data_IF_177785859514
#
_entry.id   IF_177785859514
#
_cell.length_a   1.000
_cell.length_b   1.000
_cell.length_c   1.000
_cell.angle_alpha   90.00
_cell.angle_beta   90.00
_cell.angle_gamma   90.00
#
_symmetry.space_group_name_H-M   'P 1'
#
loop_
_entity.id
_entity.type
_entity.pdbx_description
1 polymer ?
#
# COMPACT_ATOMS: atom_id res chain seq x y z
N UNK A 1 -31.18 19.41 -24.68
CA UNK A 1 -31.87 18.05 -25.23
C UNK A 1 -31.11 17.33 -26.15
N UNK A 2 -29.74 16.53 -25.91
CA UNK A 2 -28.14 16.22 -26.17
C UNK A 2 -29.08 15.02 -25.22
N UNK A 3 -29.12 14.96 -24.36
CA UNK A 3 -28.88 13.55 -23.00
C UNK A 3 -29.95 12.43 -23.02
N UNK A 4 -30.70 12.63 -24.12
CA UNK A 4 -31.63 11.47 -24.27
C UNK A 4 -31.02 10.70 -25.66
N UNK A 5 -29.60 10.38 -26.28
CA UNK A 5 -29.42 9.39 -27.13
C UNK A 5 -28.58 8.77 -26.84
N UNK A 6 -28.62 7.38 -26.50
CA UNK A 6 -28.06 6.15 -25.80
C UNK A 6 -26.85 5.95 -26.55
N UNK A 7 -26.31 6.17 -27.90
CA UNK A 7 -25.03 6.24 -28.57
C UNK A 7 -24.10 7.25 -27.70
N UNK A 8 -24.57 8.09 -27.46
CA UNK A 8 -23.86 9.34 -27.04
C UNK A 8 -23.79 9.11 -25.34
N UNK A 9 -24.47 8.84 -24.86
CA UNK A 9 -24.24 8.14 -23.13
C UNK A 9 -23.13 6.56 -22.91
N UNK A 10 -23.52 5.80 -24.29
CA UNK A 10 -21.96 4.67 -24.38
C UNK A 10 -21.01 5.64 -24.56
N UNK A 11 -20.93 7.09 -25.93
CA UNK A 11 -19.30 7.02 -25.86
C UNK A 11 -18.69 8.13 -24.84
N UNK A 12 -19.70 8.77 -23.90
CA UNK A 12 -19.30 9.06 -23.09
C UNK A 12 -19.02 8.24 -21.40
N UNK A 13 -19.79 7.57 -21.37
CA UNK A 13 -19.36 6.68 -20.43
C UNK A 13 -18.24 5.42 -20.76
N UNK A 14 -17.86 5.43 -21.88
CA UNK A 14 -16.74 5.00 -22.55
C UNK A 14 -15.46 5.92 -22.51
N UNK A 15 -15.60 7.23 -22.74
CA UNK A 15 -14.70 8.09 -22.49
C UNK A 15 -14.09 8.22 -20.82
N UNK A 16 -14.96 8.40 -19.89
CA UNK A 16 -15.06 8.34 -17.94
C UNK A 16 -14.50 7.46 -17.84
N UNK A 17 -14.38 5.78 -18.65
CA UNK A 17 -13.94 4.80 -18.04
C UNK A 17 -12.45 4.82 -18.40
N UNK A 18 -12.17 5.35 -19.86
CA UNK A 18 -10.69 5.69 -20.45
C UNK A 18 -9.66 6.81 -19.36
N UNK A 19 -10.46 7.95 -19.13
CA UNK A 19 -10.31 9.12 -17.73
C UNK A 19 -10.18 8.67 -16.64
N UNK A 20 -10.57 7.87 -15.88
CA UNK A 20 -10.40 7.52 -14.67
C UNK A 20 -9.59 5.91 -14.57
N UNK A 21 -8.97 5.36 -15.62
CA UNK A 21 -7.96 4.75 -15.75
C UNK A 21 -6.30 5.44 -16.10
N UNK A 22 -6.33 6.14 -16.27
CA UNK A 22 -5.44 7.19 -16.57
C UNK A 22 -4.76 8.43 -15.89
N UNK A 23 -5.73 8.25 -14.61
CA UNK A 23 -5.18 9.06 -13.62
C UNK A 23 -4.23 8.44 -12.70
N UNK A 24 -3.15 8.57 -13.04
CA UNK A 24 -1.96 7.78 -12.32
C UNK A 24 -1.17 8.99 -11.58
N UNK A 25 -1.17 8.89 -9.85
CA UNK A 25 -0.64 10.09 -9.51
C UNK A 25 0.58 9.61 -8.50
N UNK A 26 1.84 10.11 -8.77
CA UNK A 26 2.74 9.49 -7.49
C UNK A 26 2.85 9.84 -6.38
N UNK A 27 2.92 9.74 -5.44
CA UNK A 27 3.64 10.14 -4.15
C UNK A 27 4.66 9.90 -4.06
N UNK A 28 5.42 11.06 -4.40
CA UNK A 28 6.65 11.48 -4.36
C UNK A 28 7.11 12.37 -3.20
N UNK A 29 8.25 12.02 -2.32
CA UNK A 29 8.93 12.71 -1.17
C UNK A 29 9.01 12.03 -0.58
N UNK A 30 8.15 10.55 -0.36
CA UNK A 30 8.04 9.50 1.04
C UNK A 30 9.19 8.67 1.07
N UNK A 31 9.86 8.63 2.09
CA UNK A 31 10.45 7.18 2.82
C UNK A 31 10.00 6.58 4.51
N UNK A 32 9.81 5.17 3.92
CA UNK A 32 9.53 4.10 4.26
C UNK A 32 10.27 3.78 5.52
N UNK A 33 9.84 4.15 6.53
CA UNK A 33 10.68 4.23 7.80
C UNK A 33 9.91 2.94 8.63
N UNK A 34 10.69 2.28 8.79
CA UNK A 34 9.90 1.09 9.85
C UNK A 34 11.30 0.42 11.17
N UNK A 35 10.16 0.08 12.16
CA UNK A 35 11.37 -0.80 13.43
C UNK A 35 10.42 -1.67 13.99
N UNK A 36 11.09 -2.54 15.01
CA UNK A 36 11.13 -3.31 15.59
C UNK A 36 9.91 -2.46 17.25
N UNK A 37 8.75 -3.20 17.14
CA UNK A 37 8.27 -2.45 18.44
C UNK A 37 8.70 -3.70 19.35
N UNK A 38 9.09 -3.11 20.06
CA UNK A 38 9.53 -4.43 21.83
C UNK A 38 10.70 -4.77 21.97
N UNK A 39 11.01 -5.12 22.86
CA UNK A 39 12.31 -5.96 23.21
C UNK A 39 13.06 -6.78 22.23
N UNK A 40 14.46 -6.65 21.63
CA UNK A 40 14.99 -7.41 21.03
C UNK A 40 14.80 -9.15 21.43
N UNK A 41 14.32 -9.11 22.64
CA UNK A 41 14.27 -10.31 22.86
C UNK A 41 12.79 -11.08 22.59
N UNK A 42 12.00 -10.27 21.90
CA UNK A 42 10.64 -10.65 21.31
C UNK A 42 10.68 -11.85 20.09
N UNK A 43 9.31 -12.59 20.86
CA UNK A 43 9.63 -13.94 19.67
C UNK A 43 9.65 -13.68 18.32
N UNK A 44 8.74 -12.49 17.78
CA UNK A 44 8.52 -11.90 16.36
C UNK A 44 9.23 -10.99 16.73
N UNK A 45 10.38 -10.39 15.61
CA UNK A 45 11.33 -9.79 14.78
C UNK A 45 11.53 -9.63 13.46
N UNK A 46 10.80 -8.40 12.64
CA UNK A 46 10.96 -8.10 11.68
C UNK A 46 12.54 -8.07 10.93
N UNK A 47 13.02 -8.47 9.87
CA UNK A 47 14.39 -8.41 9.99
C UNK A 47 14.69 -7.49 8.71
N UNK A 48 13.65 -7.42 7.61
CA UNK A 48 13.94 -6.80 6.25
C UNK A 48 12.25 -6.55 5.74
N UNK A 49 12.22 -5.34 5.53
CA UNK A 49 10.75 -4.81 5.07
C UNK A 49 10.95 -3.44 3.56
N UNK A 50 10.60 -4.36 2.33
CA UNK A 50 11.27 -3.41 1.16
C UNK A 50 10.04 -3.23 0.37
N UNK A 51 10.03 -1.53 0.00
CA UNK A 51 7.99 -1.76 -0.95
C UNK A 51 8.51 -0.83 -2.22
N UNK A 52 8.31 -1.84 -3.30
CA UNK A 52 8.49 -1.26 -4.60
C UNK A 52 7.46 -1.06 -5.85
N UNK A 53 7.32 -0.27 -6.26
CA UNK A 53 8.15 1.05 -7.11
C UNK A 53 8.52 2.16 -6.22
N UNK A 54 9.18 2.51 -6.15
CA UNK A 54 9.36 4.24 -5.43
C UNK A 54 9.70 4.99 -6.54
N UNK A 55 8.73 6.25 -6.47
CA UNK A 55 7.37 6.98 -5.75
C UNK A 55 6.64 5.38 -6.21
N UNK A 56 5.34 5.20 -5.21
CA UNK A 56 4.07 4.60 -5.10
C UNK A 56 3.43 5.01 -6.35
N UNK A 57 2.72 4.50 -7.29
CA UNK A 57 1.89 4.83 -7.91
C UNK A 57 0.58 4.05 -7.68
N UNK A 58 -0.41 5.14 -7.86
CA UNK A 58 -1.99 5.09 -7.32
C UNK A 58 -2.68 5.43 -8.51
N UNK A 59 -3.83 4.10 -8.86
CA UNK A 59 -3.50 3.57 -9.28
C UNK A 59 -2.52 2.68 -9.20
N UNK A 60 -2.18 1.00 -8.74
CA UNK A 60 -0.76 0.77 -9.38
C UNK A 60 -0.69 -0.77 -8.41
N UNK A 61 -0.26 -1.40 -8.65
CA UNK A 61 0.65 -2.48 -8.25
C UNK A 61 1.97 -2.31 -7.28
N UNK A 62 1.74 -2.97 -5.69
CA UNK A 62 3.18 -2.67 -5.33
C UNK A 62 3.30 -3.90 -4.64
N UNK A 63 4.60 -4.24 -4.62
CA UNK A 63 5.48 -5.08 -4.63
C UNK A 63 6.43 -5.27 -3.33
N UNK A 64 6.07 -5.56 -2.44
CA UNK A 64 7.09 -6.28 -1.03
C UNK A 64 7.16 -7.17 -0.50
N UNK A 65 8.45 -7.03 -0.01
CA UNK A 65 9.52 -8.11 0.57
C UNK A 65 9.62 -7.80 2.01
N UNK A 66 9.04 -8.97 2.75
CA UNK A 66 9.43 -9.16 4.10
C UNK A 66 10.34 -10.63 4.56
N UNK A 67 11.35 -10.07 5.43
CA UNK A 67 11.94 -11.22 6.19
C UNK A 67 11.59 -11.38 7.71
N UNK A 68 11.24 -12.46 8.72
CA UNK A 68 10.53 -12.05 9.75
C UNK A 68 11.49 -13.80 10.46
N UNK A 69 11.68 -13.50 12.02
CA UNK A 69 11.92 -14.53 12.30
C UNK A 69 11.16 -14.70 13.24
N UNK A 70 10.36 -15.66 13.90
CA UNK A 70 9.45 -16.03 15.08
C UNK A 70 9.99 -17.75 16.00
N UNK A 71 10.37 -17.11 17.07
CA UNK A 71 10.99 -17.96 18.04
C UNK A 71 9.84 -18.84 18.80
N UNK A 72 9.78 -20.01 19.16
CA UNK A 72 9.00 -21.19 19.73
C UNK A 72 8.44 -20.58 20.76
N UNK A 73 8.28 -19.85 21.17
CA UNK A 73 7.25 -19.17 22.34
C UNK A 73 5.94 -18.27 21.85
N UNK A 74 5.38 -18.91 21.63
CA UNK A 74 4.20 -18.47 20.81
C UNK A 74 3.32 -17.97 21.96
N UNK A 75 3.62 -16.67 22.69
CA UNK A 75 2.34 -15.80 23.62
C UNK A 75 1.60 -15.00 22.74
N UNK A 76 -0.08 -15.37 22.47
CA UNK A 76 -0.72 -14.96 21.24
C UNK A 76 -0.79 -13.85 22.07
N UNK A 77 -0.28 -12.80 22.09
CA UNK A 77 0.03 -11.30 22.09
C UNK A 77 -0.72 -10.78 20.39
N UNK A 78 -1.87 -9.52 20.80
CA UNK A 78 -2.32 -9.00 20.19
C UNK A 78 -1.54 -8.08 18.97
N UNK A 79 -1.59 -8.98 18.01
CA UNK A 79 -0.53 -8.19 16.58
C UNK A 79 -0.96 -6.71 16.25
N UNK A 80 -2.38 -6.56 16.77
CA UNK A 80 -2.88 -5.30 15.89
C UNK A 80 -2.31 -3.89 16.36
N UNK A 81 -1.31 -4.06 17.67
CA UNK A 81 -0.95 -2.69 17.77
C UNK A 81 0.69 -2.32 17.58
N UNK A 82 1.73 -3.44 16.66
CA UNK A 82 2.79 -3.23 15.89
C UNK A 82 2.82 -2.90 14.78
N UNK A 83 1.74 -3.37 13.82
CA UNK A 83 1.55 -3.04 12.25
C UNK A 83 1.02 -1.48 12.18
N UNK A 84 1.24 -0.42 13.31
CA UNK A 84 1.07 0.58 13.21
C UNK A 84 2.60 1.71 12.86
N UNK A 85 3.93 0.80 13.38
CA UNK A 85 4.84 1.54 13.11
C UNK A 85 5.62 1.92 11.92
N UNK A 86 4.92 1.38 10.34
CA UNK A 86 5.51 2.01 9.22
C UNK A 86 4.75 3.48 8.77
N UNK A 87 5.78 4.26 9.06
CA UNK A 87 5.54 5.34 8.95
C UNK A 87 6.32 6.23 7.73
N UNK A 88 5.35 6.90 7.11
CA UNK A 88 5.34 7.54 5.73
C UNK A 88 6.26 9.00 6.13
N UNK A 89 7.61 8.84 6.09
CA UNK A 89 8.13 10.74 6.34
C UNK A 89 8.02 10.97 5.19
N UNK A 90 7.53 12.30 5.55
CA UNK A 90 7.56 13.42 4.20
C UNK A 90 8.65 14.25 4.67
#
# INVERSE_FOLDING_TARGET
>A
MILNNPSLLMYISLLFLSAVNSLSFRISNYRLSWANCGPVSDPAQLKSLTINPDPIRVPGKIIHTTAAVVGRSSSRRNVQDCLQSTKFDV
#
